data_IF_228854834088
#
_entry.id   IF_228854834088
#
_cell.length_a   1.000
_cell.length_b   1.000
_cell.length_c   1.000
_cell.angle_alpha   90.00
_cell.angle_beta   90.00
_cell.angle_gamma   90.00
#
_symmetry.space_group_name_H-M   'P 1'
#
loop_
_entity.id
_entity.type
_entity.pdbx_description
1 polymer ?
#
# COMPACT_ATOMS: atom_id res chain seq x y z
N UNK A 1 -13.98 -22.06 -11.77
CA UNK A 1 -12.88 -20.66 -12.13
C UNK A 1 -13.17 -20.16 -10.68
N UNK A 2 -11.40 -20.04 -10.32
CA UNK A 2 -10.94 -19.07 -9.25
C UNK A 2 -11.02 -18.51 -9.62
N UNK A 3 -10.85 -16.70 -9.03
CA UNK A 3 -10.53 -15.61 -10.17
C UNK A 3 -9.35 -15.14 -9.31
N UNK A 4 -8.17 -14.30 -9.99
CA UNK A 4 -6.82 -14.58 -9.64
C UNK A 4 -6.58 -13.03 -8.77
N UNK A 5 -7.76 -13.09 -7.94
CA UNK A 5 -7.26 -11.64 -6.75
C UNK A 5 -7.47 -12.37 -5.15
N UNK A 6 -7.80 -13.40 -5.28
CA UNK A 6 -7.64 -13.98 -3.37
C UNK A 6 -6.05 -14.04 -3.15
N UNK A 7 -5.49 -14.15 -3.84
CA UNK A 7 -3.62 -13.68 -2.98
C UNK A 7 -3.37 -12.38 -3.21
N UNK A 8 -4.07 -11.96 -1.61
CA UNK A 8 -2.77 -10.62 -0.93
C UNK A 8 -2.35 -11.05 -0.07
N UNK A 9 -1.94 -12.05 -0.22
CA UNK A 9 -0.59 -12.58 0.51
C UNK A 9 0.36 -13.01 -0.37
N UNK A 10 1.08 -11.77 -1.03
CA UNK A 10 1.91 -12.31 -2.15
C UNK A 10 3.02 -12.66 -1.58
N UNK A 11 3.83 -13.58 -0.90
CA UNK A 11 5.08 -14.57 -0.98
C UNK A 11 6.18 -13.42 -1.95
N UNK A 12 6.90 -12.67 -0.85
CA UNK A 12 8.18 -11.92 -1.86
C UNK A 12 8.43 -12.15 -2.84
N UNK A 13 9.42 -14.17 -3.08
CA UNK A 13 9.64 -14.46 -3.62
C UNK A 13 8.66 -15.08 -4.88
N UNK A 14 7.62 -15.06 -4.72
CA UNK A 14 6.07 -15.37 -5.83
C UNK A 14 5.78 -14.28 -6.55
N UNK A 15 6.03 -12.70 -5.61
CA UNK A 15 5.74 -11.98 -6.89
C UNK A 15 7.42 -11.68 -7.64
N UNK A 16 8.38 -11.66 -7.14
CA UNK A 16 9.76 -11.59 -8.02
C UNK A 16 10.20 -12.66 -8.99
N UNK A 17 9.51 -13.84 -8.93
CA UNK A 17 9.37 -14.57 -10.08
C UNK A 17 7.97 -13.82 -11.28
N UNK A 18 7.00 -13.47 -10.87
CA UNK A 18 5.83 -13.00 -11.74
C UNK A 18 6.30 -11.76 -12.22
N UNK A 19 7.34 -10.79 -11.77
CA UNK A 19 7.71 -9.67 -12.36
C UNK A 19 9.16 -10.03 -13.49
N UNK A 20 10.10 -11.48 -12.85
CA UNK A 20 10.79 -11.73 -13.59
C UNK A 20 10.53 -12.61 -14.87
N UNK A 21 9.58 -13.14 -15.04
CA UNK A 21 8.13 -13.58 -15.84
C UNK A 21 7.77 -12.76 -16.92
N UNK A 22 7.54 -11.24 -16.64
CA UNK A 22 6.61 -10.36 -17.50
C UNK A 22 5.28 -10.58 -17.39
N UNK A 23 4.58 -11.16 -16.32
CA UNK A 23 2.97 -11.09 -16.33
C UNK A 23 2.59 -10.12 -15.49
N UNK A 24 3.87 -9.83 -14.80
CA UNK A 24 3.10 -8.63 -13.72
C UNK A 24 4.09 -7.12 -13.95
N UNK A 25 3.51 -6.31 -14.78
CA UNK A 25 4.41 -5.06 -14.42
C UNK A 25 4.95 -4.89 -12.58
N UNK A 26 6.45 -4.61 -12.61
CA UNK A 26 6.33 -4.43 -11.48
C UNK A 26 5.53 -3.04 -10.58
N UNK A 27 4.57 -3.80 -9.90
CA UNK A 27 4.48 -3.41 -8.64
C UNK A 27 5.20 -2.73 -7.77
N UNK A 28 5.97 -2.20 -8.19
CA UNK A 28 7.27 -1.84 -7.09
C UNK A 28 6.62 -1.97 -6.09
N UNK A 29 7.42 -3.15 -4.97
CA UNK A 29 7.80 -3.39 -3.36
C UNK A 29 8.33 -2.03 -3.26
N UNK A 30 8.30 -0.73 -3.15
CA UNK A 30 9.10 0.10 -2.89
C UNK A 30 10.13 -0.17 -2.14
N UNK A 31 11.05 -0.33 -2.36
CA UNK A 31 12.60 -0.20 -1.45
C UNK A 31 12.36 0.85 -1.05
N UNK A 32 11.61 0.93 0.09
CA UNK A 32 10.73 2.33 1.07
C UNK A 32 12.16 2.84 1.22
N UNK A 33 12.27 4.16 0.62
CA UNK A 33 13.31 4.90 0.69
C UNK A 33 13.08 5.44 2.17
N UNK A 34 12.06 5.57 2.96
CA UNK A 34 11.77 6.57 4.38
C UNK A 34 10.57 5.51 4.98
N UNK A 35 10.15 6.26 6.22
CA UNK A 35 8.75 5.47 6.97
C UNK A 35 8.10 5.90 5.99
N UNK A 36 7.63 7.37 5.83
CA UNK A 36 6.66 8.00 5.32
C UNK A 36 6.32 7.31 4.15
N UNK A 37 7.19 6.70 3.07
CA UNK A 37 6.23 5.54 2.04
C UNK A 37 6.08 4.50 2.67
N UNK A 38 6.18 3.80 3.73
CA UNK A 38 5.94 2.81 4.24
C UNK A 38 4.38 2.90 4.86
N UNK A 39 4.51 4.21 5.40
CA UNK A 39 3.34 4.53 5.97
C UNK A 39 2.35 4.68 4.64
N UNK A 40 2.54 6.02 3.84
CA UNK A 40 2.01 5.83 2.55
C UNK A 40 1.24 4.84 1.72
N UNK A 41 2.49 4.18 1.52
CA UNK A 41 2.04 2.43 0.95
C UNK A 41 0.85 2.11 1.36
N UNK A 42 0.89 1.37 2.66
CA UNK A 42 0.24 0.68 3.90
C UNK A 42 -1.42 1.48 3.45
N UNK A 43 -1.25 2.91 3.80
CA UNK A 43 -2.75 3.18 3.81
C UNK A 43 -3.12 2.97 2.63
N UNK A 44 -2.63 3.52 1.16
CA UNK A 44 -3.14 3.29 0.30
C UNK A 44 -3.82 1.76 0.35
N UNK A 45 -2.98 0.84 0.28
CA UNK A 45 -3.20 -0.78 0.64
C UNK A 45 -4.50 -0.57 1.25
N UNK A 46 -4.89 -0.45 2.34
CA UNK A 46 -5.75 -0.35 3.30
C UNK A 46 -7.30 -0.11 2.71
N UNK A 47 -7.41 1.33 1.37
CA UNK A 47 -8.16 1.60 1.18
C UNK A 47 -8.69 0.83 -0.37
N UNK A 48 -7.34 0.09 -0.80
CA UNK A 48 -7.70 -0.62 -2.30
C UNK A 48 -8.36 -2.42 -1.98
N UNK A 49 -8.15 -2.88 -0.56
CA UNK A 49 -7.87 -3.87 -0.04
C UNK A 49 -9.81 -3.67 0.43
N UNK A 50 -10.19 -2.41 1.13
CA UNK A 50 -11.36 -2.08 1.21
C UNK A 50 -12.67 -2.21 0.10
N UNK A 51 -11.69 -1.38 -1.31
CA UNK A 51 -12.55 -1.31 -2.55
C UNK A 51 -12.75 -2.95 -3.14
N UNK A 52 -11.22 -3.50 -2.80
CA UNK A 52 -11.90 -5.27 -3.55
C UNK A 52 -12.69 -6.05 -2.32
N UNK A 53 -12.49 -6.14 -1.97
CA UNK A 53 -13.16 -6.42 -0.54
C UNK A 53 -14.77 -6.51 -0.94
N UNK A 54 -15.74 -5.24 -1.17
CA UNK A 54 -16.48 -4.45 -1.60
C UNK A 54 -16.98 -4.47 -3.00
N UNK A 55 -16.45 -4.97 -3.92
CA UNK A 55 -16.26 -4.97 -5.44
C UNK A 55 -16.68 -3.52 -5.92
N UNK A 56 -16.16 -2.59 -5.12
CA UNK A 56 -16.15 -1.22 -5.50
C UNK A 56 -15.52 -0.57 -6.98
N UNK A 57 -15.86 -0.12 -7.65
CA UNK A 57 -14.64 0.49 -8.72
C UNK A 57 -14.42 1.91 -8.36
N UNK A 58 -12.92 2.09 -8.95
CA UNK A 58 -12.62 3.41 -8.47
C UNK A 58 -13.37 4.69 -9.03
N UNK A 59 -14.40 4.99 -9.57
CA UNK A 59 -15.42 5.88 -9.53
C UNK A 59 -16.10 5.62 -8.60
N UNK A 60 -16.33 4.51 -7.72
CA UNK A 60 -17.14 4.61 -6.88
C UNK A 60 -16.34 5.28 -5.42
N UNK A 61 -15.20 4.82 -5.40
CA UNK A 61 -14.34 5.10 -3.80
C UNK A 61 -14.10 6.95 -4.51
N UNK A 62 -14.29 7.34 -5.41
CA UNK A 62 -13.72 8.39 -5.98
C UNK A 62 -15.15 9.61 -5.27
N UNK A 63 -16.41 8.46 -5.84
CA UNK A 63 -17.45 9.32 -4.87
C UNK A 63 -17.93 9.31 -3.76
N UNK A 64 -17.75 8.66 -2.93
CA UNK A 64 -17.54 8.18 -1.26
C UNK A 64 -16.41 9.51 -0.99
N UNK A 65 -15.30 9.83 -1.54
CA UNK A 65 -13.83 10.59 -1.22
C UNK A 65 -14.60 12.16 -1.41
N UNK A 66 -15.14 12.13 -2.67
CA UNK A 66 -15.61 13.05 -3.22
C UNK A 66 -14.72 14.10 -3.75
N UNK A 67 -13.76 13.35 -5.11
CA UNK A 67 -12.28 13.63 -5.83
C UNK A 67 -12.54 13.13 -6.89
N UNK A 68 -11.72 13.29 -7.89
CA UNK A 68 -12.13 12.47 -9.65
C UNK A 68 -11.20 11.16 -9.38
N UNK A 69 -11.92 10.98 -10.10
CA UNK A 69 -11.84 9.45 -10.54
C UNK A 69 -10.20 9.05 -10.46
N UNK A 70 -9.51 10.01 -11.88
CA UNK A 70 -8.20 10.31 -11.80
C UNK A 70 -7.27 10.27 -10.59
N UNK A 71 -7.41 10.87 -9.56
CA UNK A 71 -6.99 10.91 -8.52
C UNK A 71 -6.79 9.69 -7.60
N UNK A 72 -8.04 9.17 -7.82
CA UNK A 72 -8.16 7.64 -7.23
C UNK A 72 -7.49 6.54 -8.26
N UNK A 73 -7.03 6.91 -9.22
CA UNK A 73 -6.23 6.00 -10.38
C UNK A 73 -5.18 5.91 -10.05
N UNK A 74 -4.10 7.14 -9.71
CA UNK A 74 -3.01 7.54 -8.95
C UNK A 74 -2.44 6.27 -7.84
N UNK A 75 -3.86 6.63 -7.18
CA UNK A 75 -3.34 6.38 -5.92
C UNK A 75 -3.50 4.77 -5.55
N UNK A 76 -4.70 4.00 -6.47
CA UNK A 76 -4.37 2.26 -7.21
C UNK A 76 -3.17 2.11 -7.83
N UNK A 77 -2.61 3.08 -8.23
CA UNK A 77 -1.12 2.86 -8.90
C UNK A 77 -0.59 2.97 -7.83
N UNK A 78 -0.12 3.44 -6.43
CA UNK A 78 0.57 3.25 -5.36
C UNK A 78 1.62 4.83 -6.01
N UNK A 79 1.32 6.25 -6.83
CA UNK A 79 2.08 7.41 -7.11
C UNK A 79 2.30 7.83 -5.83
N UNK A 80 3.10 7.28 -4.85
CA UNK A 80 3.01 7.91 -2.95
C UNK A 80 3.42 9.23 -3.31
N UNK A 81 4.50 9.44 -4.57
CA UNK A 81 4.82 10.84 -4.49
C UNK A 81 3.81 12.11 -4.86
N UNK A 82 2.99 11.64 -5.25
CA UNK A 82 1.99 12.86 -5.48
C UNK A 82 0.84 12.79 -4.51
N UNK A 83 0.97 12.09 -3.50
CA UNK A 83 0.22 12.30 -2.26
C UNK A 83 0.92 12.18 -0.95
N UNK A 84 0.59 13.10 -0.01
CA UNK A 84 1.25 13.64 1.14
C UNK A 84 0.63 12.45 2.21
N UNK A 85 0.89 12.29 3.41
CA UNK A 85 0.48 10.80 4.22
C UNK A 85 -0.91 11.73 4.74
N UNK A 86 -1.07 13.41 4.92
CA UNK A 86 -2.35 13.87 5.31
C UNK A 86 -3.58 13.73 4.52
N UNK A 87 -2.93 13.91 3.01
CA UNK A 87 -3.74 13.57 2.01
C UNK A 87 -4.63 12.09 1.77
N UNK A 88 -3.75 11.12 1.93
CA UNK A 88 -4.42 9.56 2.34
C UNK A 88 -4.97 9.39 3.67
N UNK A 89 -4.48 9.90 4.53
CA UNK A 89 -5.35 9.93 5.71
C UNK A 89 -6.78 10.72 5.56
N UNK A 90 -6.83 11.71 5.15
CA UNK A 90 -8.08 11.97 4.59
C UNK A 90 -8.89 11.21 3.65
N UNK A 91 -8.35 10.72 2.86
CA UNK A 91 -9.36 9.83 1.80
C UNK A 91 -9.76 8.57 2.70
N UNK A 92 -8.61 8.31 3.78
CA UNK A 92 -9.13 7.39 4.93
C UNK A 92 -10.41 7.58 6.14
N UNK A 93 -10.13 8.74 6.14
CA UNK A 93 -11.49 9.46 7.27
C UNK A 93 -12.29 9.52 6.37
N UNK A 94 -12.31 9.97 5.15
CA UNK A 94 -14.13 10.36 4.40
C UNK A 94 -14.39 8.82 4.54
N UNK A 95 -13.83 8.19 4.14
CA UNK A 95 -14.66 6.57 3.93
C UNK A 95 -14.86 6.19 5.15
N UNK A 96 -14.31 6.35 6.34
CA UNK A 96 -14.86 5.82 7.64
C UNK A 96 -15.70 7.02 8.01
N UNK A 97 -16.18 8.21 7.24
CA UNK A 97 -17.32 8.75 7.85
C UNK A 97 -18.53 8.42 7.52
N UNK A 98 -18.26 7.49 5.94
CA UNK A 98 -19.00 6.91 5.35
C UNK A 98 -19.66 5.62 6.06
N UNK A 99 -18.92 5.08 7.48
CA UNK A 99 -19.39 3.67 8.05
C UNK A 99 -18.42 2.78 7.11
N UNK A 100 -17.41 3.26 6.31
CA UNK A 100 -16.12 2.06 6.18
C UNK A 100 -15.31 1.56 7.06
N UNK A 101 -15.46 0.02 7.13
CA UNK A 101 -14.30 -0.25 8.09
C UNK A 101 -13.07 -0.65 7.40
N UNK A 102 -12.14 0.40 7.71
CA UNK A 102 -10.68 0.07 7.22
C UNK A 102 -9.55 -0.37 8.57
N UNK A 103 -8.81 -1.48 8.35
CA UNK A 103 -8.47 -2.07 9.05
C UNK A 103 -7.03 -1.33 9.28
N UNK A 104 -7.12 -0.30 10.38
CA UNK A 104 -6.30 0.40 10.77
C UNK A 104 -5.39 -0.14 11.23
N UNK A 105 -5.70 -1.03 12.45
CA UNK A 105 -4.46 -1.85 13.15
C UNK A 105 -3.93 -2.83 12.58
N UNK A 106 -4.19 -3.48 11.88
CA UNK A 106 -2.93 -3.99 10.89
C UNK A 106 -2.40 -3.48 10.23
N UNK A 107 -2.52 -2.31 9.77
CA UNK A 107 -1.72 -1.09 8.55
C UNK A 107 -0.79 -0.65 9.45
N UNK A 108 -1.31 -1.13 10.83
CA UNK A 108 0.16 -0.09 11.86
C UNK A 108 1.08 -1.50 12.16
N UNK A 109 0.66 -2.61 12.00
CA UNK A 109 1.18 -3.58 12.59
C UNK A 109 2.27 -3.94 11.32
N UNK A 110 1.87 -4.06 10.15
CA UNK A 110 2.67 -3.77 8.85
C UNK A 110 3.33 -2.83 8.87
N UNK A 111 3.07 -1.97 9.20
CA UNK A 111 4.31 -0.57 9.05
C UNK A 111 5.28 -0.70 9.89
N UNK A 112 5.02 -1.06 11.14
CA UNK A 112 5.93 -1.95 12.29
C UNK A 112 6.78 -2.88 12.40
N UNK A 113 6.31 -3.73 11.56
CA UNK A 113 7.32 -4.80 11.04
C UNK A 113 8.12 -4.58 9.70
N UNK A 114 7.74 -3.70 8.66
CA UNK A 114 8.21 -2.72 7.50
C UNK A 114 9.26 -2.23 7.89
N UNK A 115 8.69 -1.07 9.01
CA UNK A 115 9.72 -0.55 9.57
C UNK A 115 10.87 -1.02 10.50
N UNK A 116 10.54 -1.69 10.83
CA UNK A 116 11.61 -2.70 12.10
C UNK A 116 12.92 -3.21 10.90
N UNK A 117 12.70 -4.33 9.18
CA UNK A 117 13.55 -4.62 8.26
C UNK A 117 14.20 -3.24 7.95
N UNK A 118 13.51 -2.20 7.87
CA UNK A 118 14.57 -0.68 7.26
C UNK A 118 15.19 -0.60 7.96
N UNK A 119 14.49 -0.02 9.22
CA UNK A 119 15.69 0.06 10.53
C UNK A 119 17.23 -1.24 10.69
N UNK A 120 16.81 -2.16 9.96
CA UNK A 120 18.20 -3.41 10.44
C UNK A 120 19.03 -3.01 9.29
N UNK A 121 18.30 -2.86 7.97
CA UNK A 121 18.86 -2.21 6.79
C UNK A 121 19.90 -0.89 6.57
N UNK A 122 19.34 -0.36 7.63
CA UNK A 122 20.03 0.88 7.48
C UNK A 122 20.85 0.91 8.82
N UNK A 123 20.78 0.23 10.21
CA UNK A 123 21.82 0.41 11.14
C UNK A 123 22.66 -0.73 11.16
N UNK A 124 22.12 -1.72 10.59
CA UNK A 124 22.51 -3.10 10.74
C UNK A 124 24.02 -3.16 9.97
N UNK A 125 24.05 -2.20 9.08
CA UNK A 125 25.45 -2.06 8.37
C UNK A 125 26.37 -1.10 9.16
N UNK A 126 26.01 0.07 10.28
CA UNK A 126 27.39 0.40 11.11
C UNK A 126 28.29 -0.65 11.99
N UNK A 127 27.81 -1.76 12.03
CA UNK A 127 28.48 -2.91 13.08
C UNK A 127 29.48 -3.46 12.20
N UNK A 128 29.85 -3.25 10.67
CA UNK A 128 30.69 -3.59 10.18
C UNK A 128 32.37 -3.03 9.89
N UNK A 129 32.16 -1.74 9.83
CA UNK A 129 33.33 -0.65 9.58
C UNK A 129 34.18 -0.41 10.75
N UNK A 130 33.96 -1.15 11.68
CA UNK A 130 34.93 -0.96 13.12
C UNK A 130 35.61 -2.58 13.11
N UNK A 131 36.68 -3.06 12.08
CA UNK A 131 37.26 -4.15 12.58
C UNK A 131 38.80 -3.83 12.26
#
# INVERSE_FOLDING_TARGET
MKNKFDEFAIDEKELDKQIGSGEITPVHIPQFASFAEIEKFQFCTEIIKYAKANDLKQKDIAKIIDVNKSEISKLFAYNLKEFSQERILGFIQALLKHGVSIDMDGAYEEIKKRSSKLKKEFFGKEQMVVA
#
